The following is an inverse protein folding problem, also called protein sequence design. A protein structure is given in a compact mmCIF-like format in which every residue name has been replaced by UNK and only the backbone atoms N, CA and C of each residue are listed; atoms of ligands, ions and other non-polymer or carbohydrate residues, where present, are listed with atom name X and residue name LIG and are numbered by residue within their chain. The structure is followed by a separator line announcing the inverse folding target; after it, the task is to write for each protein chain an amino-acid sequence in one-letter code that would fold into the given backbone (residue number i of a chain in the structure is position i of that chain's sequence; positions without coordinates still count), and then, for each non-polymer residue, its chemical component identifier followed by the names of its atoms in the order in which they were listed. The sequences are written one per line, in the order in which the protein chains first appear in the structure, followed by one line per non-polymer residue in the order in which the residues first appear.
data_IF_288631164032
#
_entry.id   IF_288631164032
#
_cell.length_a   1.000
_cell.length_b   1.000
_cell.length_c   1.000
_cell.angle_alpha   90.00
_cell.angle_beta   90.00
_cell.angle_gamma   90.00
#
_symmetry.space_group_name_H-M   'P 1'
#
loop_
_entity.id
_entity.type
_entity.pdbx_description
1 polymer ?
#
# COMPACT_ATOMS: atom_id res chain seq x y z
N UNK A 1 21.53 21.12 7.67
CA UNK A 1 20.41 20.40 6.49
C UNK A 1 19.75 19.15 6.62
N UNK A 2 18.53 18.87 6.32
CA UNK A 2 18.22 17.68 6.64
C UNK A 2 18.33 16.78 6.15
N UNK A 3 18.32 15.18 6.75
CA UNK A 3 18.62 14.07 6.20
C UNK A 3 17.32 13.17 5.90
N UNK A 4 17.09 12.70 4.95
CA UNK A 4 16.10 11.73 4.73
C UNK A 4 16.86 9.86 4.51
N UNK A 5 16.23 9.16 5.53
CA UNK A 5 17.02 7.58 5.53
C UNK A 5 15.92 7.08 4.62
N UNK A 6 16.13 6.46 3.58
CA UNK A 6 15.63 5.19 2.65
C UNK A 6 15.73 4.17 3.42
N UNK A 7 14.82 3.64 4.12
CA UNK A 7 14.28 2.38 4.92
C UNK A 7 14.14 1.47 3.97
N UNK A 8 14.33 0.37 3.17
CA UNK A 8 13.80 -0.11 2.27
C UNK A 8 14.34 -1.90 2.09
N UNK A 9 13.42 -2.50 1.59
CA UNK A 9 13.71 -3.84 1.09
C UNK A 9 14.00 -3.78 -0.33
N UNK A 10 15.23 -4.18 -0.52
CA UNK A 10 15.79 -4.47 -2.30
C UNK A 10 15.69 -5.73 -2.79
N UNK A 11 14.68 -5.64 -4.39
CA UNK A 11 14.21 -7.13 -4.63
C UNK A 11 15.62 -7.99 -4.67
N UNK A 12 15.49 -9.48 -4.71
CA UNK A 12 16.38 -10.37 -4.53
C UNK A 12 16.27 -11.32 -5.83
N UNK A 13 17.10 -11.36 -6.71
CA UNK A 13 16.82 -12.42 -7.88
C UNK A 13 16.74 -13.69 -7.86
N UNK A 14 17.74 -13.97 -6.70
CA UNK A 14 17.93 -15.16 -5.60
C UNK A 14 16.95 -15.39 -5.45
N UNK A 15 15.79 -15.00 -4.81
CA UNK A 15 14.38 -15.19 -4.02
C UNK A 15 13.44 -14.29 -4.53
N UNK A 16 12.99 -14.80 -5.81
CA UNK A 16 12.27 -13.83 -6.32
C UNK A 16 10.61 -13.71 -5.82
N UNK A 17 10.08 -14.95 -5.01
CA UNK A 17 8.96 -15.25 -4.43
C UNK A 17 8.96 -14.58 -3.06
N UNK A 18 10.13 -14.22 -2.26
CA UNK A 18 9.78 -13.84 -1.55
C UNK A 18 10.03 -12.32 -1.26
N UNK A 19 10.55 -11.42 -2.41
CA UNK A 19 11.17 -10.26 -2.64
C UNK A 19 10.17 -9.40 -3.62
N UNK A 20 9.22 -10.09 -4.09
CA UNK A 20 8.57 -10.02 -5.20
C UNK A 20 7.89 -8.28 -4.55
N UNK A 21 7.32 -7.71 -3.21
CA UNK A 21 6.72 -6.78 -3.58
C UNK A 21 8.24 -5.81 -2.99
N UNK A 22 9.79 -5.99 -2.77
CA UNK A 22 10.63 -5.35 -2.47
C UNK A 22 10.98 -4.41 -3.92
N UNK A 23 11.46 -3.31 -3.76
CA UNK A 23 11.47 -2.31 -4.54
C UNK A 23 13.01 -2.33 -5.41
N UNK A 24 13.25 -2.29 -6.78
CA UNK A 24 14.56 -2.52 -7.20
C UNK A 24 15.87 -1.50 -6.89
N UNK A 25 16.67 -2.09 -7.40
CA UNK A 25 17.97 -1.23 -6.80
C UNK A 25 18.11 0.21 -7.77
N UNK A 26 17.50 -0.16 -8.91
CA UNK A 26 17.31 1.45 -10.13
C UNK A 26 16.48 1.83 -9.38
N UNK A 27 15.17 1.57 -8.61
CA UNK A 27 14.14 2.69 -7.92
C UNK A 27 15.06 3.28 -6.46
N UNK A 28 15.47 2.66 -5.96
CA UNK A 28 16.23 2.98 -4.66
C UNK A 28 17.34 4.13 -5.73
N UNK A 29 18.01 3.96 -6.40
CA UNK A 29 18.96 4.68 -6.83
C UNK A 29 18.46 6.14 -7.27
N UNK A 30 17.35 5.70 -8.08
CA UNK A 30 16.92 6.80 -8.66
C UNK A 30 16.63 8.19 -7.94
N UNK A 31 15.09 7.27 -6.20
CA UNK A 31 14.83 7.79 -5.52
C UNK A 31 15.70 8.90 -5.06
N UNK A 32 17.17 8.27 -4.40
CA UNK A 32 18.03 8.64 -3.69
C UNK A 32 18.81 10.05 -4.46
N UNK A 33 19.36 9.76 -5.70
CA UNK A 33 19.64 11.05 -6.85
C UNK A 33 18.31 12.08 -6.86
N UNK A 34 17.10 11.76 -6.81
CA UNK A 34 16.38 12.72 -7.13
C UNK A 34 16.25 13.27 -5.54
N UNK A 35 16.18 12.78 -4.60
CA UNK A 35 16.30 13.49 -2.95
C UNK A 35 17.30 14.50 -2.59
N UNK A 36 18.61 14.11 -3.47
CA UNK A 36 19.84 14.44 -3.23
C UNK A 36 19.61 16.12 -3.90
N UNK A 37 19.25 15.77 -5.18
CA UNK A 37 18.99 17.18 -6.05
C UNK A 37 18.14 17.98 -5.22
N UNK A 38 16.98 17.62 -4.63
CA UNK A 38 16.36 18.42 -3.62
C UNK A 38 16.86 19.15 -2.16
N UNK A 39 18.17 19.14 -2.59
CA UNK A 39 19.18 19.38 -1.34
C UNK A 39 19.18 18.38 0.03
N UNK A 40 18.52 17.25 0.56
CA UNK A 40 18.81 16.53 1.25
C UNK A 40 20.02 16.11 1.12
N UNK A 41 20.42 15.20 2.69
CA UNK A 41 21.35 14.34 2.32
C UNK A 41 20.43 12.79 2.15
N UNK A 42 21.60 11.98 1.83
CA UNK A 42 20.46 10.87 1.48
C UNK A 42 21.17 9.43 2.31
N UNK A 43 20.76 8.51 3.06
CA UNK A 43 21.44 7.72 3.44
C UNK A 43 20.19 6.31 3.48
N UNK A 44 20.48 5.39 2.50
CA UNK A 44 20.14 4.28 2.26
C UNK A 44 20.04 3.08 3.21
N UNK A 45 19.28 2.22 3.65
CA UNK A 45 19.72 0.92 4.49
C UNK A 45 18.48 -0.11 4.16
N UNK A 46 18.74 -1.16 4.01
CA UNK A 46 17.87 -2.11 3.89
C UNK A 46 18.34 -3.97 4.84
N UNK A 47 18.97 -3.33 6.30
CA UNK A 47 19.38 -4.61 6.79
C UNK A 47 18.57 -3.51 8.36
N UNK A 48 17.44 -4.13 8.88
CA UNK A 48 16.36 -4.28 9.71
C UNK A 48 17.44 -3.77 11.10
N UNK A 49 18.63 -4.73 10.96
CA UNK A 49 19.59 -4.51 12.38
C UNK A 49 19.96 -3.14 12.42
N UNK A 50 20.87 -2.88 11.09
CA UNK A 50 20.98 -1.51 10.76
C UNK A 50 20.28 -0.28 11.04
N UNK A 51 19.20 -0.23 10.06
CA UNK A 51 17.85 0.50 10.23
C UNK A 51 17.98 0.76 11.74
N UNK A 52 17.53 -0.26 12.49
CA UNK A 52 17.36 -0.19 14.23
C UNK A 52 18.28 0.63 15.36
N UNK A 53 19.76 0.23 14.78
CA UNK A 53 20.84 0.73 15.46
C UNK A 53 20.86 2.19 15.13
N UNK A 54 20.78 2.18 13.46
CA UNK A 54 21.11 3.92 13.44
C UNK A 54 19.76 4.86 13.74
N UNK A 55 18.65 4.39 13.84
CA UNK A 55 17.46 5.48 14.20
C UNK A 55 17.74 5.32 15.61
N UNK A 56 17.72 4.44 16.41
CA UNK A 56 18.34 4.87 17.92
C UNK A 56 19.58 5.43 18.33
N UNK A 57 20.08 6.04 17.60
CA UNK A 57 21.21 6.45 17.64
C UNK A 57 21.25 8.28 17.81
N UNK A 58 20.18 8.47 16.64
CA UNK A 58 19.84 9.79 15.93
C UNK A 58 19.53 10.64 17.72
N UNK A 59 20.73 11.42 17.94
CA UNK A 59 20.26 12.33 19.85
C UNK A 59 18.83 12.73 19.28
N UNK A 60 18.44 12.70 20.52
CA UNK A 60 16.66 13.06 20.43
C UNK A 60 17.12 14.35 20.30
N UNK A 61 17.84 15.78 20.72
CA UNK A 61 17.71 17.16 20.08
C UNK A 61 17.52 17.21 18.29
N UNK A 62 18.33 16.30 17.65
CA UNK A 62 18.53 16.54 16.08
C UNK A 62 17.03 15.88 15.51
N UNK A 63 16.50 15.35 16.00
CA UNK A 63 15.17 13.95 15.26
C UNK A 63 14.92 14.76 14.15
N UNK A 64 13.96 15.70 14.62
CA UNK A 64 13.67 16.99 13.90
C UNK A 64 14.04 17.09 12.49
N UNK A 65 15.93 16.98 11.92
CA UNK A 65 16.23 17.44 10.94
C UNK A 65 16.25 15.95 10.41
N UNK A 66 15.77 14.69 10.43
CA UNK A 66 15.62 13.65 10.40
C UNK A 66 14.34 12.96 9.65
N UNK A 67 14.60 12.20 8.88
CA UNK A 67 12.60 11.84 8.29
C UNK A 67 13.78 10.73 7.59
N UNK A 68 12.14 9.47 8.19
CA UNK A 68 12.61 8.20 7.60
C UNK A 68 11.21 7.74 6.60
N UNK A 69 11.56 7.65 4.95
CA UNK A 69 10.82 7.22 4.03
C UNK A 69 11.04 5.39 4.61
N UNK A 70 9.91 5.60 4.54
CA UNK A 70 9.24 3.75 4.80
C UNK A 70 9.30 3.01 3.44
N UNK A 71 9.80 2.32 2.47
CA UNK A 71 9.89 1.36 1.77
C UNK A 71 9.77 0.02 2.51
N UNK A 72 9.91 -0.51 3.65
CA UNK A 72 10.41 -1.78 4.08
C UNK A 72 8.60 -2.58 4.33
N UNK A 73 8.41 -3.89 3.52
CA UNK A 73 7.64 -4.58 3.48
C UNK A 73 7.74 -5.89 4.03
N UNK A 74 8.56 -6.06 4.90
CA UNK A 74 9.15 -7.14 5.77
C UNK A 74 8.25 -8.32 4.67
N UNK A 75 8.16 -9.81 5.78
CA UNK A 75 8.27 -10.42 5.18
C UNK A 75 7.15 -11.71 6.44
N UNK A 76 7.93 -12.07 7.52
CA UNK A 76 7.97 -12.66 8.77
C UNK A 76 6.56 -12.78 9.22
N UNK A 77 5.69 -11.27 9.61
CA UNK A 77 4.87 -10.83 10.61
C UNK A 77 3.51 -10.34 9.53
N UNK A 78 2.69 -10.91 10.17
CA UNK A 78 1.02 -9.87 10.04
C UNK A 78 1.13 -8.76 10.02
N UNK A 79 2.43 -8.24 10.50
CA UNK A 79 2.17 -7.04 11.10
C UNK A 79 3.52 -6.24 10.30
N UNK A 80 4.08 -6.72 9.23
CA UNK A 80 5.23 -6.38 8.70
C UNK A 80 5.64 -5.37 8.13
N UNK A 81 4.64 -4.29 7.73
CA UNK A 81 4.80 -3.17 6.99
C UNK A 81 4.97 -1.81 8.12
N UNK A 82 4.19 -2.60 9.45
CA UNK A 82 4.42 -1.60 10.71
C UNK A 82 5.69 -1.16 11.04
N UNK A 83 6.47 -2.18 10.94
CA UNK A 83 7.95 -1.97 11.86
C UNK A 83 8.31 -0.63 11.73
N UNK A 84 8.78 -0.13 11.01
CA UNK A 84 9.26 0.93 10.30
C UNK A 84 8.61 2.35 11.18
N UNK A 85 7.58 2.08 10.73
CA UNK A 85 6.52 3.42 11.64
C UNK A 85 6.66 3.25 12.63
N UNK A 86 6.19 1.90 13.60
CA UNK A 86 6.25 1.76 15.23
C UNK A 86 7.46 1.92 15.47
N UNK A 87 8.71 2.06 15.12
CA UNK A 87 10.08 2.27 15.38
C UNK A 87 10.19 3.92 15.58
N UNK A 88 9.78 4.27 14.18
CA UNK A 88 9.84 5.77 14.35
C UNK A 88 9.01 6.47 15.05
N UNK A 89 7.62 6.43 15.42
CA UNK A 89 6.94 7.00 16.52
C UNK A 89 7.29 6.55 17.90
N UNK A 90 7.70 5.61 18.23
CA UNK A 90 8.54 5.13 19.80
C UNK A 90 9.59 6.49 20.06
N UNK A 91 10.61 6.20 18.90
CA UNK A 91 11.56 7.28 18.72
C UNK A 91 11.23 8.61 18.85
N UNK A 92 10.25 8.72 18.17
CA UNK A 92 10.16 10.24 18.01
C UNK A 92 10.78 10.92 17.06
N UNK A 93 11.08 10.33 15.83
CA UNK A 93 11.31 10.59 14.64
C UNK A 93 10.21 10.50 13.37
N UNK A 94 10.24 11.72 12.41
CA UNK A 94 9.53 11.89 11.79
C UNK A 94 9.80 10.83 10.48
N UNK A 95 8.61 10.35 9.75
CA UNK A 95 8.64 9.82 8.84
C UNK A 95 7.27 9.67 7.75
N UNK A 96 7.22 9.30 6.58
CA UNK A 96 6.56 9.18 5.52
C UNK A 96 5.77 8.09 5.69
N UNK A 97 4.11 8.47 4.88
CA UNK A 97 3.53 7.57 5.17
C UNK A 97 2.29 7.26 6.02
N UNK A 98 1.90 6.98 6.30
CA UNK A 98 0.76 6.41 6.95
C UNK A 98 1.35 5.70 8.82
N UNK A 99 0.92 5.57 9.85
CA UNK A 99 0.86 5.78 11.23
C UNK A 99 1.16 4.11 11.05
N UNK A 100 1.68 3.22 11.89
CA UNK A 100 2.02 2.65 12.26
C UNK A 100 0.64 1.08 12.57
N UNK A 101 -0.50 2.27 12.72
CA UNK A 101 -1.79 1.52 13.34
C UNK A 101 -2.46 1.14 12.07
N UNK A 102 -2.43 2.46 11.16
CA UNK A 102 -3.20 2.37 9.75
C UNK A 102 -2.29 1.45 8.90
N UNK A 103 -1.24 0.95 8.84
CA UNK A 103 -0.28 0.34 8.47
C UNK A 103 -0.63 -1.00 8.49
N UNK A 104 -0.42 -1.68 10.25
CA UNK A 104 -1.16 -2.71 10.33
C UNK A 104 -2.95 -3.03 9.47
N UNK A 105 -3.21 -2.22 9.81
CA UNK A 105 -4.79 -2.12 9.72
C UNK A 105 -5.29 -2.44 8.36
N UNK A 106 -4.42 -1.66 7.28
CA UNK A 106 -4.52 -1.83 5.98
C UNK A 106 -4.11 -3.27 5.24
N UNK A 107 -3.04 -3.71 6.18
CA UNK A 107 -2.26 -4.33 5.32
C UNK A 107 -3.44 -6.04 5.34
N UNK A 108 -4.24 -6.19 6.72
CA UNK A 108 -5.35 -6.96 6.96
C UNK A 108 -6.41 -6.47 6.19
N UNK A 109 -7.20 -7.31 4.60
CA UNK A 109 -7.89 -6.79 4.08
C UNK A 109 -9.25 -7.12 4.36
N UNK A 110 -9.40 -8.32 5.61
CA UNK A 110 -10.67 -8.36 5.93
C UNK A 110 -10.98 -8.09 6.68
N UNK A 111 -10.38 -7.25 7.91
CA UNK A 111 -10.51 -6.14 8.95
C UNK A 111 -10.62 -4.93 8.23
N UNK A 112 -10.06 -4.67 6.98
CA UNK A 112 -10.51 -3.26 7.02
C UNK A 112 -11.81 -3.49 5.77
N UNK A 113 -12.21 -4.44 5.12
CA UNK A 113 -13.21 -4.51 5.09
C UNK A 113 -14.60 -4.26 5.74
N UNK A 114 -14.60 -5.30 6.51
CA UNK A 114 -15.45 -4.55 7.60
C UNK A 114 -15.54 -3.63 8.21
N UNK A 115 -14.69 -2.90 8.57
CA UNK A 115 -14.28 -1.56 8.95
C UNK A 115 -14.70 -0.33 7.82
N UNK A 116 -14.79 -0.91 6.65
CA UNK A 116 -15.08 0.09 5.74
C UNK A 116 -17.04 0.38 5.63
N UNK A 117 -17.12 -0.93 5.38
CA UNK A 117 -18.50 -1.63 5.83
C UNK A 117 -19.14 -0.99 6.69
N UNK A 118 -18.59 -1.06 7.89
CA UNK A 118 -19.43 0.18 9.19
C UNK A 118 -19.69 1.22 8.86
N UNK A 119 -18.58 2.03 8.37
CA UNK A 119 -18.76 3.40 7.60
C UNK A 119 -19.42 3.69 6.37
N UNK A 120 -19.99 2.79 6.04
CA UNK A 120 -21.39 2.81 4.92
C UNK A 120 -20.17 2.66 3.59
N UNK A 121 -19.13 2.40 3.67
CA UNK A 121 -18.23 1.92 2.12
C UNK A 121 -18.63 1.07 1.85
N UNK A 122 -18.91 1.36 0.28
CA UNK A 122 -19.47 -0.16 -0.22
C UNK A 122 -18.11 -0.79 -1.02
N UNK A 123 -18.24 -1.76 0.23
CA UNK A 123 -17.11 -3.57 0.14
C UNK A 123 -18.05 -4.40 -0.36
N UNK A 124 -17.03 -5.92 -1.09
CA UNK A 124 -18.05 -7.07 -1.31
C UNK A 124 -18.24 -7.75 0.00
N UNK A 125 -18.74 -8.47 0.31
CA UNK A 125 -19.41 -9.57 0.98
C UNK A 125 -18.13 -10.63 1.11
N UNK A 126 -17.42 -10.67 1.82
CA UNK A 126 -16.09 -11.45 2.46
C UNK A 126 -16.16 -12.44 3.70
N UNK A 127 -15.65 -13.74 3.62
CA UNK A 127 -15.65 -14.69 4.57
C UNK A 127 -13.66 -14.63 4.98
N UNK A 128 -13.78 -15.23 5.82
CA UNK A 128 -11.97 -15.36 6.37
C UNK A 128 -11.80 -17.01 6.55
N UNK A 129 -11.74 -17.66 5.92
CA UNK A 129 -10.92 -19.08 6.27
C UNK A 129 -9.41 -19.05 6.35
N UNK A 130 -9.50 -19.92 8.11
CA UNK A 130 -8.24 -20.31 8.05
C UNK A 130 -7.53 -21.30 8.41
N UNK A 131 -8.54 -22.53 7.88
CA UNK A 131 -9.08 -24.03 7.62
C UNK A 131 -9.53 -24.53 6.86
N UNK A 132 -9.93 -25.49 6.19
CA UNK A 132 -10.48 -26.12 5.12
C UNK A 132 -12.17 -26.29 6.04
N UNK A 133 -12.54 -25.39 4.59
CA UNK A 133 -14.34 -25.53 5.07
C UNK A 133 -14.92 -26.73 3.73
N UNK A 134 -15.70 -27.26 3.53
CA UNK A 134 -16.45 -28.18 2.32
C UNK A 134 -17.15 -27.70 1.43
N UNK A 135 -17.54 -25.99 2.21
CA UNK A 135 -17.98 -25.10 0.97
C UNK A 135 -17.50 -23.78 1.63
N UNK A 136 -17.91 -22.31 1.05
CA UNK A 136 -17.94 -21.39 0.87
C UNK A 136 -19.29 -20.91 1.66
N UNK A 137 -19.40 -19.45 2.28
CA UNK A 137 -20.68 -19.16 2.54
C UNK A 137 -21.25 -18.49 1.75
N UNK A 138 -20.36 -17.48 0.82
CA UNK A 138 -20.60 -17.32 -0.60
C UNK A 138 -20.63 -17.82 -1.85
N UNK A 139 -21.87 -17.31 -2.55
CA UNK A 139 -22.28 -18.53 -3.88
C UNK A 139 -21.17 -18.11 -4.78
N UNK A 140 -20.54 -19.22 -5.42
CA UNK A 140 -20.45 -19.34 -6.60
C UNK A 140 -20.36 -18.30 -7.81
N UNK A 141 -19.31 -17.67 -8.83
CA UNK A 141 -18.30 -18.07 -8.65
C UNK A 141 -17.77 -16.95 -7.55
N UNK A 142 -16.46 -17.53 -6.94
CA UNK A 142 -16.07 -16.59 -5.82
C UNK A 142 -14.41 -16.48 -6.10
N UNK A 143 -14.12 -15.74 -5.79
CA UNK A 143 -12.52 -14.99 -5.72
C UNK A 143 -11.62 -15.07 -4.17
N UNK A 144 -10.73 -16.11 -4.32
CA UNK A 144 -9.98 -16.48 -3.26
C UNK A 144 -8.22 -15.51 -3.27
N UNK A 145 -8.01 -14.93 -2.50
CA UNK A 145 -6.89 -14.57 -1.93
C UNK A 145 -6.68 -14.42 -0.70
N UNK A 146 -4.66 -14.55 -0.98
CA UNK A 146 -3.86 -14.11 1.16
C UNK A 146 -5.02 -13.25 1.36
N UNK A 147 -5.38 -12.70 2.94
CA UNK A 147 -5.50 -11.92 3.30
C UNK A 147 -4.71 -10.88 3.54
N UNK A 148 -3.55 -11.09 4.06
CA UNK A 148 -2.39 -10.32 4.21
C UNK A 148 -0.91 -10.14 3.52
N UNK A 149 -1.75 -10.51 2.23
CA UNK A 149 -0.11 -10.29 1.03
C UNK A 149 -0.65 -8.97 0.42
N UNK A 150 0.50 -8.11 -0.36
CA UNK A 150 0.45 -7.41 -1.30
C UNK A 150 0.93 -7.88 -2.52
N UNK A 151 0.67 -7.05 -3.61
CA UNK A 151 1.05 -7.34 -4.83
C UNK A 151 0.79 -8.21 -5.52
N UNK A 152 -0.20 -8.70 -5.61
CA UNK A 152 -0.82 -10.01 -6.30
C UNK A 152 -0.20 -11.02 -5.65
N UNK A 153 0.55 -11.48 -4.71
CA UNK A 153 1.21 -12.59 -4.13
C UNK A 153 0.32 -13.55 -3.82
N UNK A 154 0.58 -14.79 -4.45
CA UNK A 154 -0.73 -16.18 -4.60
C UNK A 154 -2.28 -15.36 -4.96
N UNK A 155 -1.82 -14.59 -6.49
CA UNK A 155 -3.30 -14.54 -6.85
C UNK A 155 -2.77 -15.10 -8.72
N UNK A 156 -3.34 -16.56 -8.77
CA UNK A 156 -3.46 -16.97 -10.13
C UNK A 156 -4.88 -16.75 -10.72
N UNK A 157 -4.61 -17.21 -12.30
CA UNK A 157 -6.23 -17.49 -12.48
C UNK A 157 -6.90 -18.56 -12.01
N UNK A 158 -6.35 -19.59 -11.36
CA UNK A 158 -6.92 -20.49 -10.36
C UNK A 158 -7.87 -19.93 -9.28
N UNK A 159 -7.36 -18.83 -8.93
CA UNK A 159 -8.20 -17.89 -7.51
C UNK A 159 -9.48 -17.58 -8.17
N UNK A 160 -10.08 -17.91 -9.11
CA UNK A 160 -11.59 -17.56 -9.33
C UNK A 160 -11.82 -18.76 -9.86
N UNK A 161 -12.70 -19.32 -8.39
CA UNK A 161 -13.72 -20.91 -8.21
C UNK A 161 -15.05 -20.88 -8.86
N UNK A 162 -15.21 -21.74 -9.81
CA UNK A 162 -16.52 -21.62 -10.47
C UNK A 162 -17.39 -22.53 -9.17
N UNK A 163 -16.91 -23.54 -9.21
CA UNK A 163 -17.96 -24.65 -8.52
C UNK A 163 -17.32 -25.15 -6.91
N UNK A 164 -18.14 -26.30 -6.83
CA UNK A 164 -17.48 -27.00 -5.63
C UNK A 164 -16.62 -27.90 -5.98
N UNK A 165 -16.20 -28.68 -7.26
CA UNK A 165 -15.18 -29.23 -7.57
C UNK A 165 -13.61 -28.63 -7.37
N UNK A 166 -13.75 -27.60 -8.27
CA UNK A 166 -12.78 -26.27 -8.01
C UNK A 166 -12.28 -25.78 -6.55
N UNK A 167 -13.24 -26.15 -6.20
CA UNK A 167 -13.21 -25.45 -4.43
C UNK A 167 -12.11 -26.54 -3.60
N UNK A 168 -12.39 -27.54 -3.71
CA UNK A 168 -12.11 -28.93 -3.08
C UNK A 168 -10.69 -29.11 -3.89
N UNK A 169 -10.70 -29.16 -4.74
CA UNK A 169 -9.27 -28.94 -5.12
C UNK A 169 -7.87 -28.03 -5.10
N UNK A 170 -8.58 -26.75 -5.20
CA UNK A 170 -7.85 -25.79 -5.26
C UNK A 170 -7.45 -25.15 -3.56
N UNK A 171 -9.07 -24.98 -2.58
CA UNK A 171 -8.75 -24.89 -1.17
C UNK A 171 -7.43 -25.34 -0.45
N UNK A 172 -7.17 -26.85 -0.26
CA UNK A 172 -6.23 -27.09 0.44
C UNK A 172 -4.99 -26.65 0.41
N UNK A 173 -4.30 -26.31 -1.10
CA UNK A 173 -3.46 -26.25 -1.51
C UNK A 173 -3.05 -24.63 -1.30
N UNK A 174 -3.89 -23.95 -1.30
CA UNK A 174 -4.23 -22.17 -1.00
C UNK A 174 -3.91 -21.72 0.31
N UNK A 175 -4.84 -22.57 1.13
CA UNK A 175 -3.99 -22.96 2.86
C UNK A 175 -2.72 -23.59 3.48
N UNK A 176 -2.25 -23.99 2.62
CA UNK A 176 -0.91 -24.68 2.93
C UNK A 176 0.30 -23.54 2.77
N UNK A 177 -0.10 -22.96 1.74
CA UNK A 177 1.07 -21.74 1.05
C UNK A 177 0.71 -20.48 1.71
N UNK A 178 -0.70 -20.12 2.09
CA UNK A 178 -1.04 -18.89 2.27
C UNK A 178 -1.94 -18.93 3.28
N UNK A 179 -2.07 -19.13 4.85
CA UNK A 179 -3.01 -18.68 5.71
C UNK A 179 -3.28 -17.40 6.41
N UNK A 180 -4.37 -16.56 6.45
CA UNK A 180 -6.15 -16.76 6.50
C UNK A 180 -6.12 -16.86 4.91
N UNK A 181 -6.96 -17.22 4.03
CA UNK A 181 -7.28 -16.86 3.17
C UNK A 181 -8.86 -16.09 3.24
N UNK A 182 -8.76 -14.96 2.33
CA UNK A 182 -10.10 -13.97 1.96
C UNK A 182 -11.06 -14.57 1.05
N UNK A 183 -11.65 -14.97 0.62
CA UNK A 183 -13.09 -15.34 0.28
C UNK A 183 -14.15 -14.18 -0.40
N UNK A 184 -14.44 -13.91 -1.63
CA UNK A 184 -15.03 -12.93 -1.91
C UNK A 184 -15.75 -13.36 -3.08
N UNK A 185 -17.08 -12.83 -3.33
CA UNK A 185 -17.92 -12.50 -4.91
C UNK A 185 -17.00 -12.27 -6.16
N UNK A 186 -16.65 -12.98 -7.03
CA UNK A 186 -15.89 -13.01 -8.13
C UNK A 186 -16.80 -11.93 -8.84
N UNK A 187 -15.88 -10.64 -9.07
CA UNK A 187 -16.42 -9.09 -9.54
C UNK A 187 -16.00 -9.04 -10.85
N UNK A 188 -16.75 -9.18 -12.01
CA UNK A 188 -16.58 -8.92 -13.42
C UNK A 188 -16.44 -7.95 -14.19
N UNK A 189 -16.72 -6.25 -13.27
CA UNK A 189 -16.40 -5.23 -14.19
C UNK A 189 -14.28 -5.33 -14.35
N UNK A 190 -14.23 -4.20 -14.45
CA UNK A 190 -13.07 -3.11 -14.91
C UNK A 190 -12.40 -2.79 -13.19
N UNK A 191 -11.34 -3.17 -13.16
CA UNK A 191 -10.64 -2.13 -12.21
C UNK A 191 -10.10 -1.17 -12.60
N UNK A 192 -10.07 0.02 -11.18
CA UNK A 192 -9.98 1.32 -10.80
C UNK A 192 -8.92 1.99 -9.81
N UNK A 193 -7.78 2.48 -9.78
CA UNK A 193 -7.51 2.77 -8.64
C UNK A 193 -7.18 4.43 -8.51
N UNK A 194 -7.34 4.64 -7.54
CA UNK A 194 -7.24 6.05 -6.76
C UNK A 194 -6.18 6.74 -5.78
N UNK A 195 -4.92 7.58 -6.51
CA UNK A 195 -3.97 7.80 -5.56
C UNK A 195 -4.86 8.37 -4.70
N UNK A 196 -4.78 9.26 -3.36
CA UNK A 196 -4.33 10.00 -2.22
C UNK A 196 -3.60 10.19 -1.49
N UNK A 197 -3.06 11.52 -1.35
CA UNK A 197 -2.14 12.46 -1.14
C UNK A 197 -2.52 13.14 -0.30
N UNK A 198 -1.99 13.67 0.94
CA UNK A 198 -2.08 14.29 1.85
C UNK A 198 -2.09 14.05 3.79
N UNK A 199 -2.19 15.05 4.48
CA UNK A 199 -2.94 15.04 5.56
C UNK A 199 -3.90 15.04 6.17
N UNK A 200 -4.21 14.90 7.29
CA UNK A 200 -5.97 15.26 8.11
C UNK A 200 -6.23 16.54 7.68
N UNK A 201 -7.49 16.59 7.09
CA UNK A 201 -8.15 17.45 6.37
C UNK A 201 -7.74 18.58 4.99
N UNK A 202 -5.92 18.27 4.91
CA UNK A 202 -5.84 18.86 3.38
C UNK A 202 -5.41 17.22 2.17
N UNK A 203 -6.45 16.67 1.93
CA UNK A 203 -6.30 15.38 1.34
C UNK A 203 -6.82 16.21 0.00
N UNK A 204 -6.12 15.54 -1.07
CA UNK A 204 -6.20 15.35 -2.69
C UNK A 204 -5.98 14.21 -3.42
N UNK A 205 -7.30 14.28 -4.16
CA UNK A 205 -7.09 12.76 -5.02
C UNK A 205 -6.53 13.04 -6.13
N UNK A 206 -5.42 12.01 -6.81
CA UNK A 206 -5.22 12.32 -7.64
C UNK A 206 -6.21 11.66 -9.05
N UNK A 207 -5.71 11.80 -10.46
CA UNK A 207 -6.15 11.41 -11.57
C UNK A 207 -6.59 10.19 -11.29
N UNK A 208 -8.06 9.53 -11.12
CA UNK A 208 -8.44 8.22 -11.21
C UNK A 208 -8.56 7.39 -12.93
N UNK A 209 -7.90 6.20 -12.41
CA UNK A 209 -7.68 5.40 -13.90
C UNK A 209 -8.47 4.21 -13.58
N UNK A 210 -8.64 3.59 -14.66
CA UNK A 210 -8.82 2.16 -14.98
C UNK A 210 -7.55 1.39 -14.92
N UNK A 211 -7.33 0.52 -14.36
CA UNK A 211 -6.34 -0.49 -14.76
C UNK A 211 -6.61 -1.63 -15.58
N UNK A 212 -5.70 -1.91 -17.14
CA UNK A 212 -6.04 -2.45 -17.83
C UNK A 212 -5.18 -3.79 -17.68
N UNK A 213 -5.44 -4.76 -17.59
CA UNK A 213 -4.81 -6.23 -17.26
C UNK A 213 -4.96 -6.71 -18.37
N UNK A 214 -3.80 -7.43 -19.34
CA UNK A 214 -3.99 -8.55 -20.20
C UNK A 214 -4.96 -9.75 -19.84
N UNK A 215 -5.28 -10.20 -18.95
CA UNK A 215 -6.17 -11.07 -18.64
C UNK A 215 -7.30 -10.80 -17.66
N UNK A 216 -7.61 -9.38 -17.26
CA UNK A 216 -8.87 -9.04 -17.18
C UNK A 216 -8.86 -9.23 -15.21
N UNK A 217 -7.67 -10.21 -15.27
CA UNK A 217 -6.95 -10.32 -13.01
C UNK A 217 -5.68 -9.80 -12.92
N UNK A 218 -5.49 -9.32 -12.22
CA UNK A 218 -3.99 -8.83 -11.84
C UNK A 218 -3.31 -9.81 -10.92
N UNK A 219 -2.57 -10.85 -11.99
CA UNK A 219 -2.15 -11.72 -11.29
C UNK A 219 -0.37 -11.60 -10.88
N UNK A 220 -0.02 -12.27 -10.34
CA UNK A 220 1.67 -12.85 -9.91
C UNK A 220 2.48 -12.50 -11.25
N UNK A 221 2.35 -13.64 -12.10
CA UNK A 221 2.92 -12.87 -13.22
C UNK A 221 2.39 -12.12 -14.59
N UNK A 222 2.52 -11.05 -14.09
CA UNK A 222 2.05 -10.01 -14.46
C UNK A 222 3.10 -8.91 -14.44
N UNK A 223 3.40 -8.69 -13.16
CA UNK A 223 4.98 -7.80 -12.48
C UNK A 223 6.24 -8.71 -12.05
N UNK A 224 6.26 -9.59 -12.33
CA UNK A 224 7.63 -10.56 -12.56
C UNK A 224 8.08 -10.53 -14.13
N UNK A 225 7.00 -10.29 -15.29
CA UNK A 225 7.47 -10.01 -16.51
C UNK A 225 7.77 -8.56 -16.94
N UNK A 226 8.87 -7.89 -16.97
CA UNK A 226 9.06 -6.60 -17.38
C UNK A 226 8.49 -6.04 -18.57
N UNK A 227 7.73 -7.02 -19.66
CA UNK A 227 7.15 -6.90 -20.95
C UNK A 227 5.66 -6.21 -20.75
N UNK A 228 5.23 -6.33 -19.13
CA UNK A 228 3.48 -6.50 -19.34
C UNK A 228 3.55 -4.93 -18.18
N UNK A 229 3.66 -3.84 -18.54
CA UNK A 229 3.43 -2.55 -18.14
C UNK A 229 2.37 -2.72 -17.82
N UNK A 230 1.96 -2.38 -16.46
CA UNK A 230 0.19 -1.77 -16.16
C UNK A 230 -0.04 -0.88 -16.93
N UNK A 231 -1.36 -0.89 -17.72
CA UNK A 231 -1.94 0.38 -18.35
C UNK A 231 -3.16 1.14 -17.87
N UNK A 232 -2.77 2.53 -17.69
CA UNK A 232 -3.60 3.07 -17.25
C UNK A 232 -4.62 3.99 -18.33
N UNK A 233 -6.08 4.08 -17.84
CA UNK A 233 -6.80 4.19 -18.74
C UNK A 233 -7.76 4.92 -18.13
N UNK A 234 -7.54 6.77 -18.44
CA UNK A 234 -8.28 7.64 -17.53
C UNK A 234 -9.58 7.87 -17.96
N UNK A 235 -10.27 7.44 -19.15
CA UNK A 235 -11.42 7.92 -19.87
C UNK A 235 -12.75 7.56 -18.68
N UNK A 236 -12.46 7.77 -17.40
CA UNK A 236 -13.16 7.10 -16.52
C UNK A 236 -14.62 8.34 -16.20
N UNK A 237 -15.39 7.80 -16.47
CA UNK A 237 -16.77 8.93 -16.24
C UNK A 237 -16.90 9.62 -15.43
N UNK A 238 -17.18 11.01 -15.53
CA UNK A 238 -17.28 12.06 -14.80
C UNK A 238 -17.93 11.71 -13.43
N UNK A 239 -19.35 11.15 -13.51
CA UNK A 239 -19.79 10.41 -12.69
C UNK A 239 -19.74 9.84 -11.58
N UNK A 240 -18.51 8.41 -11.81
CA UNK A 240 -17.94 7.94 -11.29
C UNK A 240 -16.64 8.56 -10.47
N UNK A 241 -16.15 9.37 -11.17
CA UNK A 241 -15.23 9.80 -10.60
C UNK A 241 -15.23 10.67 -9.83
N UNK A 242 -16.10 11.34 -9.53
CA UNK A 242 -16.85 12.42 -8.01
C UNK A 242 -17.12 11.59 -7.27
N UNK A 243 -17.93 10.13 -7.35
CA UNK A 243 -18.10 8.92 -6.64
C UNK A 243 -16.98 8.27 -5.41
N UNK A 244 -16.03 7.98 -6.67
CA UNK A 244 -14.99 7.46 -6.55
C UNK A 244 -13.89 8.68 -5.58
N UNK A 245 -13.78 9.93 -6.04
CA UNK A 245 -13.06 10.67 -5.31
C UNK A 245 -13.60 10.68 -3.80
N UNK A 246 -15.46 11.44 -3.41
CA UNK A 246 -16.03 11.48 -2.74
C UNK A 246 -15.74 9.91 -1.79
N UNK A 247 -15.74 8.97 -2.25
CA UNK A 247 -15.58 7.68 -1.41
C UNK A 247 -14.38 7.68 -0.77
N UNK A 248 -13.43 7.78 -1.66
CA UNK A 248 -11.58 7.76 -1.47
C UNK A 248 -11.34 9.15 -0.67
N UNK A 249 -11.67 9.77 -0.29
CA UNK A 249 -11.82 11.16 0.60
C UNK A 249 -11.87 10.68 2.06
N UNK A 250 -13.24 10.17 1.77
CA UNK A 250 -13.71 9.54 3.22
C UNK A 250 -13.01 8.15 3.83
N UNK A 251 -12.67 7.07 3.20
CA UNK A 251 -11.78 6.76 3.38
C UNK A 251 -10.52 6.52 4.03
N UNK A 252 -9.67 8.16 3.29
CA UNK A 252 -8.39 8.63 4.02
C UNK A 252 -8.64 8.96 5.52
N UNK A 253 -9.93 9.77 5.20
CA UNK A 253 -10.60 10.61 6.08
C UNK A 253 -10.92 9.80 7.69
N UNK A 254 -11.17 8.89 7.26
CA UNK A 254 -11.64 7.31 8.23
C UNK A 254 -10.58 7.01 8.62
N UNK A 255 -9.71 6.58 8.17
CA UNK A 255 -8.09 5.78 8.49
C UNK A 255 -7.12 6.39 9.30
N UNK A 256 -7.98 8.05 9.11
CA UNK A 256 -6.72 9.13 9.34
C UNK A 256 -4.91 8.72 8.55
N UNK A 257 -5.33 8.18 7.40
CA UNK A 257 -3.89 7.79 7.00
C UNK A 257 -3.35 9.39 6.39
N UNK A 258 -2.25 9.39 6.44
CA UNK A 258 -0.77 10.24 6.24
C UNK A 258 -0.01 9.89 4.94
N UNK A 259 0.23 11.43 4.13
CA UNK A 259 1.19 11.39 3.49
C UNK A 259 0.91 10.76 2.11
N UNK A 260 0.32 9.58 2.00
CA UNK A 260 0.09 8.92 0.72
C UNK A 260 -0.78 7.41 0.75
N UNK A 261 -1.87 6.99 0.35
CA UNK A 261 -2.45 5.85 0.03
C UNK A 261 -2.85 5.84 -1.67
N UNK A 262 -3.09 3.95 -1.38
CA UNK A 262 -3.94 3.79 -3.41
C UNK A 262 -4.84 2.80 -2.58
N UNK A 263 -6.23 3.39 -2.99
CA UNK A 263 -7.49 3.07 -2.80
C UNK A 263 -7.63 2.16 -4.33
N UNK A 264 -8.06 0.60 -4.32
CA UNK A 264 -8.22 0.03 -5.18
C UNK A 264 -9.89 -0.64 -5.22
N UNK A 265 -10.52 -0.25 -6.40
CA UNK A 265 -11.92 -1.13 -6.53
C UNK A 265 -11.99 -1.38 -7.62
N UNK A 266 -13.16 -2.48 -7.80
CA UNK A 266 -13.72 -3.24 -8.77
C UNK A 266 -14.90 -3.03 -9.10
N UNK A 267 -15.62 -2.90 -9.95
CA UNK A 267 -16.62 -2.60 -10.42
C UNK A 267 -17.13 -4.22 -10.82
N UNK A 268 -18.63 -3.70 -10.45
CA UNK A 268 -19.92 -5.08 -10.76
C UNK A 268 -20.73 -3.88 -11.09
N UNK A 269 -21.28 -4.38 -12.29
CA UNK A 269 -22.26 -4.08 -12.97
C UNK A 269 -22.54 -1.93 -12.69
N UNK A 270 -21.02 -2.00 -13.16
CA UNK A 270 -20.94 0.04 -12.79
C UNK A 270 -20.92 0.83 -11.48
N UNK A 271 -20.72 -0.35 -10.52
CA UNK A 271 -21.05 0.17 -9.43
C UNK A 271 -19.55 -0.30 -8.77
N UNK A 272 -18.78 0.57 -8.22
CA UNK A 272 -17.63 0.46 -7.60
C UNK A 272 -17.60 -0.17 -6.37
N UNK A 273 -16.78 -1.04 -5.51
CA UNK A 273 -16.60 -1.83 -4.42
C UNK A 273 -15.02 -1.84 -4.09
N UNK A 274 -15.30 -1.45 -3.30
CA UNK A 274 -13.23 -1.29 -2.65
C UNK A 274 -12.86 -2.30 -2.37
N UNK A 275 -11.94 -2.58 -3.17
CA UNK A 275 -11.44 -3.88 -2.69
C UNK A 275 -10.02 -3.94 -1.68
N UNK A 276 -9.37 -3.18 -1.81
CA UNK A 276 -8.45 -2.71 -0.53
C UNK A 276 -7.84 -1.17 -0.42
N UNK A 277 -7.06 -1.06 0.33
CA UNK A 277 -6.44 0.35 0.30
C UNK A 277 -4.81 -0.19 0.74
N UNK A 278 -3.99 0.51 -0.17
CA UNK A 278 -2.75 0.31 0.13
C UNK A 278 -2.05 1.45 1.05
N UNK A 279 -1.57 1.43 2.04
CA UNK A 279 -1.08 2.48 2.76
C UNK A 279 0.95 2.48 2.59
N UNK A 280 1.47 1.64 1.97
CA UNK A 280 2.47 1.20 1.64
C UNK A 280 2.71 1.15 0.17
N UNK A 281 2.14 2.18 -0.67
CA UNK A 281 2.28 1.87 -2.91
C UNK A 281 3.62 2.26 -3.02
N UNK A 282 4.12 1.33 -4.24
CA UNK A 282 5.31 1.37 -4.72
C UNK A 282 5.43 2.77 -5.34
N UNK A 283 6.98 2.95 -5.24
CA UNK A 283 7.28 4.22 -5.66
C UNK A 283 8.38 4.59 -6.85
N UNK A 284 8.37 3.43 -7.78
CA UNK A 284 9.18 3.46 -8.81
C UNK A 284 8.17 4.55 -9.97
N UNK A 285 9.08 5.14 -10.59
CA UNK A 285 9.01 6.33 -11.48
C UNK A 285 8.47 5.66 -12.85
N UNK A 286 8.98 4.39 -13.11
CA UNK A 286 8.90 3.34 -14.12
C UNK A 286 7.91 2.69 -14.08
N UNK A 287 7.09 2.23 -13.14
CA UNK A 287 6.25 0.67 -12.94
C UNK A 287 5.35 1.47 -11.62
N UNK A 288 5.35 1.78 -10.59
CA UNK A 288 4.40 2.25 -10.02
C UNK A 288 3.08 3.20 -10.19
N UNK A 289 1.72 2.39 -9.55
CA UNK A 289 0.52 3.40 -9.99
C UNK A 289 0.22 4.73 -9.41
N UNK A 290 1.00 4.98 -8.20
CA UNK A 290 0.90 6.29 -7.71
C UNK A 290 1.54 7.26 -8.32
N UNK A 291 3.03 7.05 -8.83
CA UNK A 291 3.70 7.91 -9.88
C UNK A 291 3.06 7.96 -11.07
N UNK A 292 2.69 7.32 -11.51
CA UNK A 292 1.40 7.42 -12.52
C UNK A 292 0.82 8.27 -12.91
N UNK A 293 -0.19 8.44 -11.44
CA UNK A 293 -1.00 9.13 -11.70
C UNK A 293 -0.59 10.48 -11.06
N UNK A 294 0.35 10.35 -10.43
CA UNK A 294 0.43 12.01 -10.08
C UNK A 294 1.39 12.63 -11.33
N UNK A 295 2.33 12.00 -12.52
CA UNK A 295 2.68 12.57 -13.09
C UNK A 295 1.48 12.96 -14.11
N UNK A 296 0.17 12.14 -14.46
CA UNK A 296 -0.93 12.49 -15.02
C UNK A 296 -1.31 13.29 -14.61
N UNK A 297 -1.17 14.26 -13.46
CA UNK A 297 -1.85 15.46 -12.71
C UNK A 297 -0.61 17.02 -13.38
N UNK A 298 0.57 16.03 -14.56
CA UNK A 298 1.12 17.43 -15.06
C UNK A 298 2.14 17.61 -13.85
N UNK A 299 2.46 17.30 -13.05
CA UNK A 299 3.58 17.18 -11.82
C UNK A 299 4.92 16.35 -11.96
N UNK A 300 6.16 16.87 -11.99
CA UNK A 300 7.28 16.09 -12.10
C UNK A 300 7.77 15.04 -11.04
N UNK A 301 8.29 13.82 -11.22
CA UNK A 301 8.62 12.86 -10.01
C UNK A 301 9.28 13.59 -8.84
N UNK A 302 10.16 14.43 -8.89
CA UNK A 302 11.02 15.18 -8.00
C UNK A 302 10.00 16.03 -7.06
N UNK A 303 8.55 16.25 -7.72
CA UNK A 303 7.63 17.21 -6.77
C UNK A 303 6.66 16.56 -6.03
N UNK A 304 6.69 14.83 -6.29
CA UNK A 304 5.86 13.69 -5.84
C UNK A 304 7.24 13.33 -4.17
N UNK A 305 8.16 13.63 -4.11
CA UNK A 305 8.97 13.20 -3.95
C UNK A 305 9.15 14.15 -2.43
N UNK A 306 9.03 15.33 -3.09
CA UNK A 306 9.23 16.47 -2.11
C UNK A 306 8.32 16.52 -1.49
N UNK A 307 6.98 16.49 -1.86
CA UNK A 307 5.53 16.58 -1.38
C UNK A 307 5.22 15.55 -0.07
N UNK A 308 6.30 14.07 -0.36
CA UNK A 308 5.82 13.02 0.36
C UNK A 308 6.38 13.53 2.09
N UNK A 309 7.84 14.13 1.43
CA UNK A 309 9.12 14.07 2.63
C UNK A 309 8.44 15.78 3.43
N UNK A 310 7.53 16.37 2.89
CA UNK A 310 7.08 17.96 3.78
C UNK A 310 5.80 17.23 4.10
N UNK A 311 4.64 16.63 3.91
CA UNK A 311 4.09 15.79 4.60
C UNK A 311 4.43 15.23 5.69
N UNK A 312 5.49 14.26 5.57
CA UNK A 312 6.18 13.89 6.81
C UNK A 312 6.47 14.33 8.06
N UNK A 313 6.98 15.76 7.49
CA UNK A 313 7.57 16.76 8.57
C UNK A 313 6.37 17.41 9.41
N UNK A 314 5.44 17.76 8.22
CA UNK A 314 4.26 18.50 8.65
C UNK A 314 3.38 17.43 9.71
N UNK A 315 3.24 16.14 9.11
CA UNK A 315 2.59 15.04 10.70
C UNK A 315 3.21 15.44 11.97
N UNK A 316 4.55 14.54 11.82
CA UNK A 316 5.31 15.55 12.60
C UNK A 316 5.61 16.58 13.50
N UNK A 317 5.08 17.68 13.07
CA UNK A 317 4.76 18.65 13.79
C UNK A 317 3.55 19.04 14.23
N UNK A 318 2.83 18.99 13.96
CA UNK A 318 1.50 18.94 13.55
C UNK A 318 0.78 17.52 14.94
N UNK A 319 1.02 16.66 14.96
CA UNK A 319 0.62 15.60 15.67
C UNK A 319 0.83 15.79 17.41
N UNK A 320 -0.21 15.90 17.56
CA UNK A 320 -0.17 16.19 19.14
C UNK A 320 0.49 15.27 20.31
N UNK A 321 0.72 14.13 19.53
CA UNK A 321 1.45 12.99 20.52
C UNK A 321 3.05 13.37 20.01
N UNK A 322 3.24 13.67 19.43
CA UNK A 322 4.76 14.07 18.97
C UNK A 322 5.07 15.15 19.60
N UNK A 323 3.89 16.30 20.02
CA UNK A 323 4.87 17.37 20.80
C UNK A 323 5.03 16.74 22.20
N UNK A 324 4.30 16.01 22.72
CA UNK A 324 4.52 15.59 24.27
C UNK A 324 5.82 15.51 24.27
N UNK A 325 6.66 14.44 23.46
CA UNK A 325 8.01 14.32 23.49
C UNK A 325 8.81 15.35 23.49
N UNK A 326 8.35 16.92 23.24
CA UNK A 326 9.62 17.45 23.41
C UNK A 326 9.74 18.70 24.86
N UNK A 327 8.59 18.25 25.66
CA UNK A 327 8.55 19.12 26.31
C UNK A 327 9.01 18.27 27.47
N UNK A 328 9.09 16.72 27.58
CA UNK A 328 9.68 16.27 28.81
C UNK A 328 11.19 16.02 28.66
N UNK A 329 12.41 16.82 29.05
CA UNK A 329 13.39 16.30 29.77
C UNK A 329 13.10 14.94 30.63
N UNK A 330 12.88 13.85 29.88
CA UNK A 330 12.65 12.51 30.10
C UNK A 330 14.00 11.71 29.56
#
# INVERSE_FOLDING_TARGET
MKTVILACDIYNPDDPKRSQEWESEETISLMENTIRSLGYNVVSLSDAKEITSVLSNIPKGNRENWIVWNLVEGYTSTSREAYIPALCEYLGIPHTGSSASVQCFTLDKFKTKLFLHSMGIRVTDSELLTEFQTKPKIKFPVFVKPNGEGSSLGISESNTIQDQGEWEDTIPKLLEEHSPLLIEPFLTGREITVGVIGNLNHYQVLPIAYVDTPSGIYHEGIKSKSEFLESLDFEVPIALQKELESTSLKIAKFLGSSGYIRIDYKLEKEIPYCLEVNATPGFSKIYSTLAMLWEKSGKSYSELLELCINLGFEEYQTHPRYQYGKDQNV
#
